data_IF_273054129241
#
_entry.id   IF_273054129241
#
_cell.length_a   1.000
_cell.length_b   1.000
_cell.length_c   1.000
_cell.angle_alpha   90.00
_cell.angle_beta   90.00
_cell.angle_gamma   90.00
#
_symmetry.space_group_name_H-M   'P 1'
#
loop_
_entity.id
_entity.type
_entity.pdbx_description
1 polymer ?
#
# COMPACT_ATOMS: atom_id res chain seq x y z
N UNK A 1 8.06 -42.14 6.11
CA UNK A 1 7.84 -41.28 6.05
C UNK A 1 8.38 -40.30 6.26
N UNK A 2 8.67 -39.29 6.15
CA UNK A 2 9.21 -37.98 6.47
C UNK A 2 8.30 -37.47 6.76
N UNK A 3 8.89 -36.47 8.12
CA UNK A 3 7.37 -35.50 9.00
C UNK A 3 6.86 -34.27 8.21
N UNK A 4 6.20 -34.30 8.21
CA UNK A 4 5.18 -32.54 7.52
C UNK A 4 5.85 -31.80 7.79
N UNK A 5 6.50 -31.96 9.31
CA UNK A 5 7.66 -30.78 9.45
C UNK A 5 8.88 -30.66 9.03
N UNK A 6 9.52 -31.94 8.66
CA UNK A 6 10.62 -31.93 7.64
C UNK A 6 10.74 -31.54 5.97
N UNK A 7 9.28 -32.22 5.66
CA UNK A 7 9.15 -31.42 4.02
C UNK A 7 8.96 -29.84 4.09
N UNK A 8 8.13 -29.20 5.28
CA UNK A 8 7.89 -28.10 4.93
C UNK A 8 9.67 -27.32 5.24
N UNK A 9 10.61 -27.86 6.40
CA UNK A 9 11.46 -27.24 6.43
C UNK A 9 12.30 -27.61 5.17
N UNK A 10 12.39 -28.42 4.47
CA UNK A 10 13.47 -28.67 3.25
C UNK A 10 12.71 -27.86 2.18
N UNK A 11 11.54 -27.51 2.07
CA UNK A 11 11.07 -26.51 1.35
C UNK A 11 11.26 -25.14 1.63
N UNK A 12 11.15 -24.73 2.92
CA UNK A 12 11.93 -23.27 3.23
C UNK A 12 13.28 -23.08 3.12
N UNK A 13 14.13 -23.68 3.06
CA UNK A 13 15.64 -24.26 3.49
C UNK A 13 15.82 -23.86 1.61
N UNK A 14 15.67 -24.90 0.56
CA UNK A 14 15.27 -24.59 -1.07
C UNK A 14 15.01 -23.54 -1.40
N UNK A 15 13.90 -23.08 -1.26
CA UNK A 15 13.63 -21.13 -0.75
C UNK A 15 14.99 -20.46 -0.90
N UNK A 16 15.39 -20.40 0.37
CA UNK A 16 16.72 -19.34 0.65
C UNK A 16 17.59 -19.93 0.43
N UNK A 17 18.49 -21.15 -0.40
CA UNK A 17 19.15 -21.52 -0.98
C UNK A 17 19.15 -20.95 -2.64
N UNK A 18 17.76 -21.02 -2.94
CA UNK A 18 17.02 -20.12 -4.28
C UNK A 18 17.66 -19.47 -4.55
N UNK A 19 17.04 -18.07 -3.01
CA UNK A 19 17.23 -16.59 -3.10
C UNK A 19 18.55 -16.18 -2.68
N UNK A 20 19.64 -16.65 -2.19
CA UNK A 20 21.07 -16.56 -2.55
C UNK A 20 21.73 -16.42 -3.88
N UNK A 21 21.24 -17.91 -4.09
CA UNK A 21 21.82 -18.35 -5.54
C UNK A 21 21.11 -16.92 -6.76
N UNK A 22 20.31 -16.77 -6.63
CA UNK A 22 19.67 -15.33 -7.31
C UNK A 22 20.16 -14.11 -7.32
N UNK A 23 20.65 -13.97 -5.48
CA UNK A 23 21.42 -12.31 -5.64
C UNK A 23 23.21 -12.76 -6.17
N UNK A 24 23.38 -13.85 -5.91
CA UNK A 24 25.24 -14.31 -6.57
C UNK A 24 24.93 -14.14 -8.12
N UNK A 25 24.00 -14.46 -8.45
CA UNK A 25 24.17 -14.07 -10.17
C UNK A 25 23.89 -12.49 -10.86
N UNK A 26 23.84 -11.87 -9.71
CA UNK A 26 23.00 -10.23 -10.24
C UNK A 26 24.29 -9.22 -9.93
N UNK A 27 25.42 -10.03 -10.36
CA UNK A 27 26.34 -9.34 -9.90
C UNK A 27 26.95 -8.11 -11.06
N UNK A 28 26.38 -8.36 -12.29
CA UNK A 28 27.25 -7.28 -13.24
C UNK A 28 25.88 -6.53 -13.17
N UNK A 29 25.91 -5.28 -12.99
CA UNK A 29 24.55 -4.24 -13.18
C UNK A 29 24.11 -3.92 -12.31
N UNK A 30 24.39 -4.09 -10.86
CA UNK A 30 23.53 -4.55 -10.12
C UNK A 30 22.74 -2.89 -9.78
N UNK A 31 23.20 -1.91 -10.23
CA UNK A 31 22.73 -0.49 -9.69
C UNK A 31 21.55 0.03 -10.38
N UNK A 32 21.31 -0.54 -11.81
CA UNK A 32 21.04 0.00 -12.74
C UNK A 32 19.37 -0.75 -12.72
N UNK A 33 19.75 -2.38 -12.09
CA UNK A 33 19.04 -2.99 -11.60
C UNK A 33 17.94 -2.83 -10.69
N UNK A 34 18.51 -2.17 -9.91
CA UNK A 34 18.21 -2.00 -8.68
C UNK A 34 16.90 -0.67 -8.24
N UNK A 35 17.50 0.09 -8.93
CA UNK A 35 17.13 1.50 -9.38
C UNK A 35 15.54 1.24 -10.19
N UNK A 36 15.73 0.28 -11.70
CA UNK A 36 14.54 -0.42 -12.41
C UNK A 36 13.68 -0.80 -11.53
N UNK A 37 14.12 -1.94 -11.07
CA UNK A 37 13.13 -2.49 -9.83
C UNK A 37 12.44 -1.31 -9.19
N UNK A 38 12.57 -0.13 -8.34
CA UNK A 38 12.54 0.86 -7.39
C UNK A 38 11.53 1.54 -8.50
N UNK A 39 11.58 2.22 -9.53
CA UNK A 39 10.78 2.75 -9.99
C UNK A 39 9.91 1.98 -10.69
N UNK A 40 9.78 0.85 -11.03
CA UNK A 40 9.35 -0.27 -11.86
C UNK A 40 7.84 -0.30 -10.32
N UNK A 41 8.16 -0.40 -9.02
CA UNK A 41 7.32 -0.99 -7.97
C UNK A 41 6.57 0.45 -7.75
N UNK A 42 6.93 1.81 -7.56
CA UNK A 42 6.77 2.89 -7.49
C UNK A 42 5.62 3.54 -8.61
N UNK A 43 5.66 3.36 -9.75
CA UNK A 43 4.59 3.29 -10.88
C UNK A 43 3.68 2.55 -10.55
N UNK A 44 4.22 1.24 -10.16
CA UNK A 44 2.86 -0.19 -9.76
C UNK A 44 1.96 0.47 -8.64
N UNK A 45 2.72 1.28 -7.45
CA UNK A 45 1.87 1.89 -6.77
C UNK A 45 1.04 2.80 -6.73
N UNK A 46 1.77 3.89 -7.86
CA UNK A 46 0.97 4.82 -7.87
C UNK A 46 -0.46 4.38 -9.03
N UNK A 47 -0.20 3.53 -10.02
CA UNK A 47 -1.01 3.02 -10.48
C UNK A 47 -2.51 2.30 -9.93
N UNK A 48 -1.40 1.44 -8.77
CA UNK A 48 -2.79 0.98 -7.70
C UNK A 48 -3.95 1.51 -7.15
N UNK A 49 -3.05 2.68 -6.55
CA UNK A 49 -3.98 4.34 -6.28
C UNK A 49 -5.09 4.23 -7.08
N UNK A 50 -4.44 4.86 -8.28
CA UNK A 50 -5.41 5.11 -9.38
C UNK A 50 -6.75 4.00 -9.84
N UNK A 51 -5.83 2.60 -9.55
CA UNK A 51 -7.11 1.50 -10.03
C UNK A 51 -7.70 1.42 -8.71
N UNK A 52 -7.13 1.21 -8.03
CA UNK A 52 -8.69 1.85 -6.35
C UNK A 52 -9.68 2.66 -6.51
N UNK A 53 -9.26 3.74 -6.98
CA UNK A 53 -9.85 5.03 -7.13
C UNK A 53 -11.22 4.67 -8.40
N UNK A 54 -10.65 3.97 -9.27
CA UNK A 54 -11.72 3.47 -10.70
C UNK A 54 -12.35 2.51 -10.19
N UNK A 55 -12.28 1.64 -9.26
CA UNK A 55 -12.83 0.59 -8.67
C UNK A 55 -14.29 1.19 -7.78
N UNK A 56 -14.07 2.27 -7.07
CA UNK A 56 -14.67 3.20 -6.31
C UNK A 56 -16.14 3.61 -7.36
N UNK A 57 -15.55 4.00 -8.25
CA UNK A 57 -16.27 4.95 -9.34
C UNK A 57 -16.83 3.81 -10.02
N UNK A 58 -16.19 2.91 -10.61
CA UNK A 58 -17.30 1.60 -10.98
C UNK A 58 -18.17 0.71 -10.41
N UNK A 59 -18.30 0.83 -8.98
CA UNK A 59 -18.94 -0.08 -8.04
C UNK A 59 -19.89 0.79 -6.85
N UNK A 60 -19.73 1.96 -6.95
CA UNK A 60 -20.47 2.73 -6.16
C UNK A 60 -21.01 4.02 -6.91
N UNK A 61 -22.92 3.36 -7.47
CA UNK A 61 -23.41 4.22 -8.39
C UNK A 61 -24.75 4.41 -7.29
N UNK A 62 -23.86 5.23 -6.67
CA UNK A 62 -24.78 6.56 -5.78
C UNK A 62 -24.60 7.60 -5.69
N UNK A 63 -26.33 8.15 -5.62
CA UNK A 63 -25.85 10.14 -5.71
C UNK A 63 -26.53 10.22 -4.34
N UNK A 64 -26.03 11.16 -3.41
CA UNK A 64 -26.07 11.59 -2.16
C UNK A 64 -26.83 13.32 -2.18
N UNK A 65 -27.36 13.58 -1.86
CA UNK A 65 -27.91 15.14 -1.81
C UNK A 65 -27.17 15.80 -0.22
N UNK A 66 -26.08 16.72 -0.51
CA UNK A 66 -25.46 17.78 0.55
C UNK A 66 -25.96 18.73 -0.04
N UNK A 67 -25.80 19.72 1.23
CA UNK A 67 -25.77 21.20 1.51
C UNK A 67 -24.56 21.56 0.58
N UNK A 68 -24.64 22.38 -0.36
CA UNK A 68 -23.50 22.97 -1.14
C UNK A 68 -22.78 23.73 -0.48
N UNK A 69 -21.53 23.24 -0.43
CA UNK A 69 -20.42 23.92 0.00
C UNK A 69 -20.01 25.12 -0.38
N UNK A 70 -20.11 25.85 -1.74
CA UNK A 70 -20.07 26.98 -2.75
C UNK A 70 -21.09 28.14 -2.16
N UNK A 71 -22.12 27.72 -1.67
CA UNK A 71 -23.16 28.31 -1.27
C UNK A 71 -22.51 29.03 0.16
N UNK A 72 -22.98 30.12 0.31
CA UNK A 72 -22.49 30.43 1.70
C UNK A 72 -23.78 30.54 2.25
N UNK A 73 -23.52 30.37 3.80
CA UNK A 73 -24.11 30.01 5.14
C UNK A 73 -25.29 30.88 4.59
N UNK A 74 -26.81 30.28 5.21
CA UNK A 74 -28.25 31.53 5.53
C UNK A 74 -28.63 32.15 5.93
N UNK A 75 -27.39 32.46 6.92
CA UNK A 75 -27.64 33.71 7.78
C UNK A 75 -26.32 34.80 7.11
N UNK A 76 -25.48 34.00 6.22
CA UNK A 76 -25.22 35.23 5.33
C UNK A 76 -26.10 35.69 3.99
N UNK A 77 -26.50 34.70 3.52
CA UNK A 77 -27.16 35.22 2.41
C UNK A 77 -28.08 36.09 3.00
N UNK A 78 -29.33 35.89 3.92
CA UNK A 78 -29.94 36.97 4.27
C UNK A 78 -30.02 38.22 5.14
N UNK A 79 -28.30 38.12 5.21
CA UNK A 79 -27.61 39.61 5.78
C UNK A 79 -27.03 40.28 4.30
N UNK A 80 -26.19 39.55 3.56
CA UNK A 80 -25.44 40.31 2.10
C UNK A 80 -26.25 39.38 0.74
N UNK A 81 -27.42 38.31 0.65
CA UNK A 81 -27.58 38.54 -0.89
C UNK A 81 -28.50 39.07 -1.61
N UNK A 82 -28.82 40.12 -0.98
CA UNK A 82 -29.78 41.17 -1.73
C UNK A 82 -29.37 42.32 -1.85
N UNK A 83 -27.75 42.47 -1.50
CA UNK A 83 -27.32 43.47 -2.21
C UNK A 83 -26.55 43.00 -3.42
N UNK A 84 -26.77 43.66 -4.57
CA UNK A 84 -25.99 43.43 -5.69
C UNK A 84 -24.50 43.69 -6.01
N UNK A 85 -23.97 44.63 -4.96
CA UNK A 85 -22.40 45.21 -5.03
C UNK A 85 -22.03 43.83 -3.83
N UNK A 86 -22.39 42.73 -3.47
CA UNK A 86 -21.65 42.27 -2.34
C UNK A 86 -21.25 41.04 -3.08
N UNK A 87 -19.98 40.42 -2.81
CA UNK A 87 -19.33 39.67 -3.48
C UNK A 87 -20.03 38.22 -3.15
N UNK A 88 -21.15 37.84 -2.24
CA UNK A 88 -21.73 36.75 -1.68
C UNK A 88 -23.13 36.85 -3.01
N UNK A 89 -23.48 37.70 -3.48
CA UNK A 89 -25.04 38.07 -4.49
C UNK A 89 -25.39 36.21 -5.00
N UNK A 90 -24.02 36.24 -6.35
CA UNK A 90 -24.48 35.28 -6.89
C UNK A 90 -23.45 33.63 -6.58
N UNK A 91 -23.31 33.89 -5.34
CA UNK A 91 -23.16 32.68 -4.54
C UNK A 91 -24.19 32.04 -3.67
N UNK A 92 -25.13 32.73 -3.12
CA UNK A 92 -26.35 32.62 -2.51
C UNK A 92 -27.67 32.20 -3.84
N UNK A 93 -27.62 32.50 -5.02
CA UNK A 93 -27.67 32.12 -6.10
C UNK A 93 -28.06 30.77 -6.26
N UNK A 94 -27.02 30.09 -5.89
CA UNK A 94 -27.32 28.73 -6.12
C UNK A 94 -27.42 27.90 -5.19
N UNK A 95 -28.02 26.62 -5.71
CA UNK A 95 -29.08 25.68 -5.23
C UNK A 95 -28.43 25.52 -3.59
N UNK A 96 -29.24 25.49 -2.60
CA UNK A 96 -28.91 25.16 -0.91
C UNK A 96 -28.90 23.35 -1.21
N UNK A 97 -28.92 22.60 -2.37
CA UNK A 97 -28.76 21.15 -2.01
C UNK A 97 -28.35 20.82 -3.36
N UNK A 98 -26.85 19.94 -3.70
CA UNK A 98 -26.52 19.30 -4.67
C UNK A 98 -26.32 17.81 -4.41
N UNK A 99 -26.58 17.19 -5.55
CA UNK A 99 -26.80 15.47 -5.78
C UNK A 99 -25.21 15.26 -5.59
N UNK A 100 -24.20 14.50 -4.73
CA UNK A 100 -22.76 14.04 -5.36
C UNK A 100 -22.90 12.91 -5.59
N UNK A 101 -22.46 11.98 -6.57
CA UNK A 101 -21.57 11.40 -6.32
C UNK A 101 -20.73 10.40 -6.15
N UNK A 102 -21.12 9.36 -4.94
CA UNK A 102 -19.93 9.33 -3.82
C UNK A 102 -19.01 8.30 -4.67
N UNK A 103 -19.14 7.73 -5.85
CA UNK A 103 -17.88 6.68 -6.53
C UNK A 103 -16.68 7.65 -7.04
N UNK A 104 -17.22 9.10 -7.81
CA UNK A 104 -16.50 10.14 -8.55
C UNK A 104 -15.71 10.58 -7.05
N UNK A 105 -16.49 10.94 -6.41
CA UNK A 105 -15.89 12.01 -5.09
C UNK A 105 -14.96 10.87 -4.38
N UNK A 106 -15.22 9.61 -4.38
CA UNK A 106 -14.02 8.75 -3.37
C UNK A 106 -13.09 8.50 -4.75
N UNK A 107 -13.20 8.06 -5.78
CA UNK A 107 -12.10 8.19 -7.10
C UNK A 107 -11.08 9.67 -7.27
N UNK A 108 -11.95 11.03 -6.73
CA UNK A 108 -10.65 12.01 -7.12
C UNK A 108 -10.19 12.12 -5.93
N UNK A 109 -10.63 11.71 -4.69
CA UNK A 109 -9.93 12.37 -3.41
C UNK A 109 -8.80 11.03 -3.34
N UNK A 110 -8.85 9.60 -3.97
CA UNK A 110 -8.05 8.84 -4.15
C UNK A 110 -6.73 9.31 -4.74
N UNK A 111 -7.34 9.84 -6.00
CA UNK A 111 -6.02 10.47 -6.82
C UNK A 111 -5.38 11.46 -5.97
N UNK A 112 -5.76 12.24 -5.26
CA UNK A 112 -4.60 13.02 -4.43
C UNK A 112 -3.80 12.64 -3.41
N UNK A 113 -3.97 10.73 -3.78
CA UNK A 113 -2.63 10.24 -2.68
C UNK A 113 -1.85 10.12 -3.88
N UNK A 114 -1.83 9.56 -5.22
CA UNK A 114 -0.78 9.65 -6.42
C UNK A 114 0.43 10.20 -6.15
N UNK A 115 0.52 11.54 -5.26
CA UNK A 115 2.00 11.87 -4.84
C UNK A 115 2.55 11.12 -3.99
N UNK A 116 1.69 10.73 -2.57
CA UNK A 116 2.39 9.71 -1.58
C UNK A 116 2.60 8.25 -2.29
N UNK A 117 2.00 8.00 -2.99
CA UNK A 117 3.06 6.94 -4.07
C UNK A 117 4.03 7.07 -4.69
N UNK A 118 4.05 7.79 -5.43
CA UNK A 118 5.54 8.53 -6.17
C UNK A 118 6.19 8.63 -4.67
N UNK A 119 6.01 8.89 -3.83
CA UNK A 119 7.36 9.89 -3.60
C UNK A 119 7.57 8.72 -1.93
N UNK A 120 6.27 8.24 -1.34
CA UNK A 120 6.10 7.11 -0.39
C UNK A 120 7.56 5.93 -0.51
N UNK A 121 7.28 5.68 -1.71
CA UNK A 121 8.08 4.42 -1.97
C UNK A 121 9.47 4.60 -2.61
N UNK A 122 9.39 4.84 -2.54
CA UNK A 122 11.62 5.91 -2.71
C UNK A 122 12.07 6.13 -1.24
N UNK A 123 11.12 6.74 -1.14
CA UNK A 123 11.43 7.25 0.75
C UNK A 123 11.66 5.61 1.62
N UNK A 124 10.42 5.23 1.43
CA UNK A 124 10.37 4.13 2.76
C UNK A 124 11.36 3.05 2.09
N UNK A 125 11.62 2.61 0.75
CA UNK A 125 12.71 1.64 0.28
C UNK A 125 14.17 2.00 1.20
N UNK A 126 14.74 3.67 0.64
CA UNK A 126 15.60 4.03 1.81
C UNK A 126 15.98 3.99 2.96
N UNK A 127 14.94 4.26 3.59
CA UNK A 127 14.95 4.12 5.03
C UNK A 127 14.91 2.55 5.52
N UNK A 128 14.22 1.83 4.88
CA UNK A 128 14.22 0.20 5.04
C UNK A 128 16.01 0.02 4.47
N UNK A 129 16.59 -0.20 3.73
CA UNK A 129 17.65 0.15 3.08
C UNK A 129 18.54 0.70 4.35
N UNK A 130 18.64 1.05 4.90
CA UNK A 130 19.23 2.06 5.66
C UNK A 130 19.81 1.48 7.18
N UNK A 131 18.44 0.92 7.72
CA UNK A 131 18.02 0.53 8.30
C UNK A 131 18.33 -1.36 8.37
N UNK A 132 18.47 -1.58 7.60
CA UNK A 132 18.87 -3.12 7.13
C UNK A 132 20.57 -2.50 7.31
N UNK A 133 21.09 -1.87 6.23
CA UNK A 133 22.45 -1.70 7.14
C UNK A 133 22.86 -1.19 8.23
N UNK A 134 21.99 -0.74 8.92
CA UNK A 134 22.48 -0.50 10.48
C UNK A 134 22.12 -2.25 11.17
N UNK A 135 21.22 -2.29 11.25
CA UNK A 135 21.27 -4.02 11.35
C UNK A 135 22.40 -5.12 11.32
N UNK A 136 22.24 -5.13 9.77
CA UNK A 136 23.54 -5.91 9.61
C UNK A 136 24.94 -5.46 10.05
N UNK A 137 25.33 -4.05 9.82
CA UNK A 137 26.36 -3.85 10.72
C UNK A 137 26.57 -4.33 12.01
N UNK A 138 25.31 -4.01 12.91
CA UNK A 138 25.14 -4.69 14.20
C UNK A 138 25.67 -6.01 14.75
N UNK A 139 25.09 -7.17 13.49
CA UNK A 139 24.97 -8.45 13.41
C UNK A 139 26.23 -8.77 13.14
N UNK A 140 27.35 -7.86 12.62
CA UNK A 140 28.89 -8.66 12.09
C UNK A 140 28.66 -8.41 10.66
N UNK A 141 27.91 -8.46 9.75
CA UNK A 141 28.07 -8.65 8.33
C UNK A 141 28.80 -7.70 7.78
N UNK A 142 29.31 -8.14 6.43
CA UNK A 142 30.51 -7.42 5.99
C UNK A 142 30.42 -6.41 4.65
N UNK A 143 28.53 -6.56 4.22
CA UNK A 143 28.53 -5.83 2.96
C UNK A 143 28.21 -4.50 2.98
N UNK A 144 28.27 -3.93 2.02
CA UNK A 144 28.63 -2.82 1.94
C UNK A 144 26.95 -1.48 2.00
N UNK A 145 26.63 -0.21 1.61
CA UNK A 145 25.77 0.18 2.02
C UNK A 145 24.58 0.00 0.69
N UNK A 146 25.40 -0.15 -0.81
CA UNK A 146 24.49 -0.99 -1.79
C UNK A 146 24.14 -1.85 -1.76
N UNK A 147 24.36 -2.80 -1.14
CA UNK A 147 23.97 -4.18 -1.49
C UNK A 147 22.97 -4.66 -0.25
N UNK A 148 22.94 -3.62 0.60
CA UNK A 148 21.55 -3.47 1.68
C UNK A 148 20.49 -2.67 0.78
N UNK A 149 20.85 -1.38 0.19
CA UNK A 149 19.60 -1.49 -1.18
C UNK A 149 19.45 -1.97 -2.16
N UNK A 150 19.81 -2.79 -2.64
CA UNK A 150 19.93 -3.90 -3.47
C UNK A 150 18.98 -5.28 -3.12
N UNK A 151 19.13 -5.55 -1.80
CA UNK A 151 17.89 -6.22 -1.02
C UNK A 151 17.02 -5.89 -0.91
N UNK A 152 16.67 -4.43 -0.56
CA UNK A 152 15.40 -3.75 -0.42
C UNK A 152 14.92 -3.52 -1.53
N UNK A 153 15.09 -3.20 -2.52
CA UNK A 153 14.39 -2.79 -3.88
C UNK A 153 14.19 -4.48 -4.17
N UNK A 154 14.14 -5.41 -4.01
CA UNK A 154 14.03 -6.96 -4.31
C UNK A 154 12.99 -7.41 -3.18
N UNK A 155 13.29 -6.80 -2.01
CA UNK A 155 12.36 -7.14 -0.81
C UNK A 155 10.88 -6.18 -1.53
N UNK A 156 10.77 -5.18 -2.04
CA UNK A 156 9.72 -4.02 -2.18
C UNK A 156 8.87 -4.68 -3.35
N UNK A 157 10.09 -5.33 -3.91
CA UNK A 157 9.35 -5.74 -5.66
C UNK A 157 8.10 -6.73 -5.24
N UNK A 158 7.90 -7.44 -4.04
CA UNK A 158 7.34 -8.43 -3.58
C UNK A 158 5.52 -7.18 -3.42
N UNK A 159 5.85 -5.96 -2.79
CA UNK A 159 4.45 -5.29 -2.45
C UNK A 159 3.59 -5.17 -3.69
N UNK A 160 4.25 -5.11 -4.52
CA UNK A 160 3.69 -5.47 -6.16
C UNK A 160 2.52 -6.66 -5.92
N UNK A 161 2.79 -7.61 -5.55
CA UNK A 161 1.84 -8.78 -5.36
C UNK A 161 0.45 -8.37 -3.79
N UNK A 162 1.26 -7.77 -2.90
CA UNK A 162 0.43 -7.37 -2.13
C UNK A 162 -0.53 -6.51 -2.22
N UNK A 163 -0.55 -5.22 -2.97
CA UNK A 163 -0.94 -4.38 -3.68
C UNK A 163 -1.91 -5.10 -5.33
N UNK A 164 -1.92 -5.80 -5.63
CA UNK A 164 -2.60 -6.40 -6.55
C UNK A 164 -3.70 -7.13 -5.69
N UNK A 165 -3.11 -7.60 -4.80
CA UNK A 165 -3.89 -8.68 -3.80
C UNK A 165 -5.05 -7.59 -3.03
N UNK A 166 -4.84 -6.34 -2.64
CA UNK A 166 -5.79 -5.33 -1.95
C UNK A 166 -6.84 -4.77 -3.06
N UNK A 167 -6.28 -4.44 -3.88
CA UNK A 167 -6.85 -4.26 -4.90
C UNK A 167 -8.50 -4.96 -5.28
N UNK A 168 -7.67 -6.26 -5.67
CA UNK A 168 -9.07 -7.27 -6.16
C UNK A 168 -9.48 -7.65 -4.65
N UNK A 169 -9.62 -7.79 -4.03
CA UNK A 169 -10.12 -7.93 -2.45
C UNK A 169 -11.19 -6.66 -2.05
N UNK A 170 -10.53 -5.52 -2.25
CA UNK A 170 -11.91 -4.37 -2.23
C UNK A 170 -12.48 -4.42 -3.30
N UNK A 171 -12.04 -4.45 -4.50
CA UNK A 171 -13.22 -5.02 -5.81
C UNK A 171 -13.65 -5.67 -5.72
N UNK A 172 -13.74 -6.86 -4.95
CA UNK A 172 -14.86 -7.96 -4.53
C UNK A 172 -15.99 -7.88 -3.78
N UNK A 173 -15.27 -7.20 -2.24
CA UNK A 173 -15.93 -6.83 -1.23
C UNK A 173 -17.17 -5.62 -2.17
N UNK A 174 -16.90 -4.53 -2.54
CA UNK A 174 -17.20 -3.68 -3.14
C UNK A 174 -18.65 -4.32 -4.59
N UNK A 175 -18.24 -5.36 -5.30
CA UNK A 175 -18.65 -5.78 -6.26
C UNK A 175 -19.60 -6.82 -5.61
N UNK A 176 -19.60 -6.94 -4.52
CA UNK A 176 -20.87 -8.06 -3.87
C UNK A 176 -21.14 -7.63 -2.40
N UNK A 177 -21.28 -6.69 -2.08
CA UNK A 177 -22.39 -5.63 -0.92
C UNK A 177 -22.91 -4.98 -2.15
N UNK A 178 -24.22 -4.87 -1.75
CA UNK A 178 -25.68 -3.92 -2.04
C UNK A 178 -25.14 -2.64 -0.70
N UNK A 179 -24.93 -1.68 -1.63
CA UNK A 179 -24.91 -0.24 -1.11
C UNK A 179 -26.04 0.38 -1.16
N UNK A 180 -27.17 0.30 0.58
CA UNK A 180 -28.46 0.31 0.36
C UNK A 180 -28.80 1.90 0.89
N UNK A 181 -27.74 2.76 1.55
CA UNK A 181 -27.65 4.34 2.37
C UNK A 181 -28.52 4.99 1.64
N UNK A 182 -29.27 5.42 2.37
CA UNK A 182 -30.40 6.75 1.91
C UNK A 182 -29.23 7.98 1.87
N UNK A 183 -28.47 8.20 2.81
CA UNK A 183 -27.58 8.92 3.57
C UNK A 183 -26.39 8.91 3.20
N UNK A 184 -25.31 9.73 3.48
CA UNK A 184 -24.01 9.67 3.06
C UNK A 184 -23.70 8.87 4.53
N UNK A 185 -23.98 9.24 5.66
CA UNK A 185 -23.90 8.73 7.16
C UNK A 185 -24.25 7.14 6.89
N UNK A 186 -25.20 6.29 6.40
CA UNK A 186 -25.27 4.89 6.34
C UNK A 186 -24.33 4.79 4.78
N UNK A 187 -24.03 4.81 4.29
CA UNK A 187 -23.39 4.81 3.27
C UNK A 187 -21.78 4.67 3.44
N UNK A 188 -21.23 5.29 4.28
CA UNK A 188 -20.47 5.17 5.22
C UNK A 188 -20.09 4.17 5.85
N UNK A 189 -20.92 3.71 6.19
CA UNK A 189 -20.67 2.68 8.17
C UNK A 189 -21.01 1.28 6.82
N UNK A 190 -21.49 0.99 5.77
CA UNK A 190 -22.27 -0.11 5.30
C UNK A 190 -20.84 -0.33 4.29
N UNK A 191 -19.83 0.69 3.89
CA UNK A 191 -18.23 0.90 3.47
C UNK A 191 -17.38 0.33 4.28
N UNK A 192 -17.44 1.21 5.61
CA UNK A 192 -16.62 1.26 6.42
C UNK A 192 -17.17 -0.61 6.96
N UNK A 193 -18.30 -0.79 6.93
CA UNK A 193 -18.42 -2.55 7.60
C UNK A 193 -17.83 -3.24 6.18
N UNK A 194 -18.07 -3.44 5.00
CA UNK A 194 -17.78 -3.74 4.08
C UNK A 194 -16.04 -3.97 3.86
N UNK A 195 -15.42 -3.16 3.55
CA UNK A 195 -13.94 -2.88 4.26
C UNK A 195 -13.52 -3.77 4.98
N UNK A 196 -13.98 -3.05 6.49
CA UNK A 196 -14.04 -4.20 7.80
C UNK A 196 -13.79 -5.65 7.79
N UNK A 197 -14.99 -6.40 7.00
CA UNK A 197 -14.68 -7.91 6.51
C UNK A 197 -13.69 -8.06 5.87
N UNK A 198 -12.64 -7.50 5.31
CA UNK A 198 -12.18 -7.55 4.33
C UNK A 198 -10.13 -8.22 5.18
N UNK A 199 -10.80 -7.47 6.16
CA UNK A 199 -9.21 -7.50 7.23
C UNK A 199 -8.41 -8.53 7.32
N UNK A 200 -9.34 -9.67 7.80
CA UNK A 200 -8.76 -11.35 7.71
C UNK A 200 -8.11 -11.69 6.54
N UNK A 201 -8.85 -12.17 4.92
CA UNK A 201 -8.19 -12.44 3.97
C UNK A 201 -6.93 -10.80 3.66
N UNK A 202 -6.48 -10.05 3.84
CA UNK A 202 -6.18 -8.76 3.79
C UNK A 202 -4.53 -9.44 4.49
N UNK A 203 -4.93 -9.34 5.87
CA UNK A 203 -4.03 -10.39 7.09
C UNK A 203 -2.93 -11.00 6.47
N UNK A 204 -4.15 -12.05 5.47
CA UNK A 204 -3.37 -13.38 5.33
C UNK A 204 -2.48 -13.05 4.26
N UNK A 205 -2.80 -11.86 3.01
CA UNK A 205 -2.35 -11.69 2.07
C UNK A 205 -0.94 -11.43 2.37
N UNK A 206 -0.95 -10.30 3.46
CA UNK A 206 0.03 -9.33 4.23
C UNK A 206 1.20 -10.51 4.43
N UNK A 207 0.73 -11.30 5.53
CA UNK A 207 1.68 -12.75 6.25
C UNK A 207 2.36 -13.37 4.95
N UNK A 208 1.65 -13.64 4.08
CA UNK A 208 1.91 -14.59 2.67
C UNK A 208 3.24 -13.67 1.91
N UNK A 209 2.82 -12.58 1.69
CA UNK A 209 4.01 -11.32 0.96
C UNK A 209 4.74 -11.45 1.82
N UNK A 210 5.22 -10.64 3.25
CA UNK A 210 6.12 -10.71 4.52
C UNK A 210 6.99 -12.20 4.45
N UNK A 211 6.27 -13.06 4.40
CA UNK A 211 7.16 -14.72 4.43
C UNK A 211 7.90 -14.79 2.83
N UNK A 212 7.50 -14.26 2.09
CA UNK A 212 8.24 -13.73 0.71
C UNK A 212 9.10 -12.79 1.09
N UNK A 213 8.96 -12.04 1.13
CA UNK A 213 9.97 -10.48 1.57
C UNK A 213 11.46 -11.14 2.41
N UNK A 214 10.34 -12.04 3.27
CA UNK A 214 11.61 -12.43 4.83
C UNK A 214 12.78 -13.34 3.92
N UNK A 215 12.58 -14.75 3.16
CA UNK A 215 13.53 -15.19 2.29
C UNK A 215 13.91 -14.56 1.16
N UNK A 216 13.43 -13.23 0.66
CA UNK A 216 14.42 -12.21 -0.22
C UNK A 216 15.46 -11.59 0.51
N UNK A 217 14.83 -11.19 1.75
CA UNK A 217 15.96 -10.60 2.60
C UNK A 217 17.20 -11.57 3.19
N UNK A 218 16.78 -12.77 3.56
CA UNK A 218 17.64 -13.75 4.46
C UNK A 218 18.69 -14.32 3.16
N UNK A 219 18.04 -14.50 1.99
CA UNK A 219 19.02 -14.83 0.46
C UNK A 219 20.00 -13.91 0.03
N UNK A 220 19.74 -12.66 0.59
CA UNK A 220 20.37 -11.37 0.08
C UNK A 220 21.36 -11.06 1.40
N UNK A 221 21.01 -11.22 2.41
CA UNK A 221 22.01 -11.39 3.43
C UNK A 221 23.01 -12.05 3.77
N UNK A 222 22.94 -13.27 3.05
CA UNK A 222 23.38 -14.34 3.01
C UNK A 222 24.84 -14.13 2.13
N UNK A 223 24.25 -13.52 0.83
CA UNK A 223 24.82 -13.61 -0.39
C UNK A 223 25.80 -12.38 -0.43
N UNK A 224 25.43 -10.70 0.21
CA UNK A 224 26.02 -9.93 0.10
C UNK A 224 26.88 -9.00 1.56
N UNK A 225 26.21 -9.81 2.52
CA UNK A 225 26.76 -9.26 3.62
C UNK A 225 26.95 -10.58 4.52
N UNK A 226 27.88 -11.86 4.29
CA UNK A 226 27.94 -13.35 4.03
C UNK A 226 28.01 -12.94 5.79
N UNK A 227 26.22 -12.85 6.05
CA UNK A 227 25.88 -13.29 7.40
C UNK A 227 25.34 -14.68 7.23
N UNK A 228 25.70 -15.65 8.32
CA UNK A 228 24.89 -16.76 9.10
C UNK A 228 23.28 -17.18 8.63
N UNK A 229 23.16 -18.21 8.01
CA UNK A 229 21.78 -18.11 7.90
C UNK A 229 20.95 -17.88 9.01
N UNK A 230 21.74 -18.17 10.31
CA UNK A 230 20.79 -18.45 11.97
C UNK A 230 20.70 -16.94 12.14
N UNK A 231 21.76 -16.48 11.84
CA UNK A 231 21.81 -14.40 12.17
C UNK A 231 21.10 -14.01 10.94
N UNK A 232 21.15 -14.04 9.67
CA UNK A 232 19.87 -13.41 8.50
C UNK A 232 18.70 -13.42 8.48
N UNK A 233 18.07 -14.87 9.10
CA UNK A 233 17.22 -14.93 9.73
C UNK A 233 16.31 -14.44 10.56
N UNK A 234 17.41 -14.35 11.61
CA UNK A 234 16.66 -13.41 12.84
C UNK A 234 16.57 -11.56 12.64
N UNK A 235 17.71 -11.00 12.04
CA UNK A 235 17.54 -9.55 11.50
C UNK A 235 16.36 -9.75 10.53
N UNK A 236 15.99 -10.35 9.40
CA UNK A 236 15.08 -10.57 8.51
C UNK A 236 13.85 -10.76 9.40
N UNK A 237 13.65 -11.44 10.25
CA UNK A 237 12.23 -11.50 11.04
C UNK A 237 12.44 -10.66 11.73
N UNK A 238 13.44 -9.60 12.82
CA UNK A 238 13.02 -8.69 13.38
C UNK A 238 11.38 -7.42 12.06
N UNK A 239 12.62 -7.30 11.20
CA UNK A 239 11.42 -6.72 10.32
C UNK A 239 10.37 -6.86 9.69
N UNK A 240 10.36 -8.39 9.48
CA UNK A 240 8.85 -9.29 8.82
C UNK A 240 7.73 -8.83 10.28
N UNK A 241 8.20 -9.01 11.56
CA UNK A 241 7.45 -9.22 12.49
C UNK A 241 7.24 -7.31 12.68
N UNK A 242 7.89 -6.45 12.90
CA UNK A 242 7.59 -4.71 12.68
C UNK A 242 6.28 -4.70 11.24
N UNK A 243 6.85 -5.61 9.93
CA UNK A 243 5.99 -5.19 8.89
C UNK A 243 4.71 -6.02 9.17
N UNK A 244 4.26 -7.03 9.78
CA UNK A 244 3.34 -7.68 9.87
C UNK A 244 2.50 -6.52 11.12
N UNK A 245 2.96 -5.85 12.27
CA UNK A 245 2.78 -4.84 12.98
C UNK A 245 1.81 -4.10 12.34
N UNK A 246 2.85 -3.70 11.26
CA UNK A 246 2.10 -2.25 10.43
C UNK A 246 1.10 -2.58 9.99
N UNK A 247 0.90 -4.32 9.26
CA UNK A 247 0.16 -4.71 8.65
C UNK A 247 -1.39 -4.91 9.15
N UNK A 248 -1.28 -4.71 10.49
CA UNK A 248 -2.08 -4.76 11.91
C UNK A 248 -2.90 -4.07 12.38
N UNK A 249 -2.15 -2.76 12.14
CA UNK A 249 -2.91 -1.76 13.15
C UNK A 249 -3.96 -0.38 12.26
#
# INVERSE_FOLDING_TARGET
MPSPLAAFASAVAGLLDRSRAGFDRLDSGRQALTLGVVVLVTFASAFGIVALGSVFDATIDREVSVENPERPSEATCETFGDDDESVFADRCDQPAMVDIDVGTELQRTTGEYVGYGLLGVPIWWALFALVLHGGTRLAGGTGSLRDSFAIAAWAIAVEVVRLAAGVAVVWYALSTTTVGGATIGAVTDELIAAISATRGPLLLASAVVIAIQWVVVVGGLEAYHDLDRGVAGVVGGIFGAFGLLLAAV
#
